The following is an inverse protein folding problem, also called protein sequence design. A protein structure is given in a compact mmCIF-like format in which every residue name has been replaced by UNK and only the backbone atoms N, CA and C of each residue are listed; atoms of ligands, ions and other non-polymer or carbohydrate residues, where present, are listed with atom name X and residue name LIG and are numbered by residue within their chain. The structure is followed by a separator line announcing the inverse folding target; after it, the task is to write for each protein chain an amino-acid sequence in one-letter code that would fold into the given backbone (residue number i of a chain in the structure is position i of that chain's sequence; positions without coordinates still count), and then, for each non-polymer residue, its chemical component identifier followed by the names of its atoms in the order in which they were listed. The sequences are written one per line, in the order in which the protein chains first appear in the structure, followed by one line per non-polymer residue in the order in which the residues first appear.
data_IF_468477652271
#
_entry.id   IF_468477652271
#
_cell.length_a   1.000
_cell.length_b   1.000
_cell.length_c   1.000
_cell.angle_alpha   90.00
_cell.angle_beta   90.00
_cell.angle_gamma   90.00
#
_symmetry.space_group_name_H-M   'P 1'
#
loop_
_entity.id
_entity.type
_entity.pdbx_description
1 polymer ?
#
# COMPACT_ATOMS: atom_id res chain seq x y z
N UNK A 1 10.66 23.10 10.19
CA UNK A 1 11.20 22.44 8.87
C UNK A 1 10.71 21.72 8.25
N UNK A 2 9.32 21.23 7.35
CA UNK A 2 8.71 20.16 7.70
C UNK A 2 9.16 19.22 5.81
N UNK A 3 9.85 18.39 6.69
CA UNK A 3 10.62 17.59 5.61
C UNK A 3 9.50 17.11 5.23
N UNK A 4 9.88 17.57 3.47
CA UNK A 4 9.24 16.61 2.48
C UNK A 4 9.17 14.99 2.66
N UNK A 5 8.56 13.94 3.33
CA UNK A 5 8.76 13.06 3.35
C UNK A 5 8.76 11.90 1.56
N UNK A 6 9.40 12.36 0.48
CA UNK A 6 9.60 11.61 -0.46
C UNK A 6 9.71 10.48 0.10
N UNK A 7 8.63 9.55 -0.12
CA UNK A 7 9.17 8.31 -0.40
C UNK A 7 9.02 7.91 -1.86
N UNK A 8 10.35 7.89 -2.53
CA UNK A 8 10.65 7.54 -4.05
C UNK A 8 10.80 5.84 -3.69
N UNK A 9 9.84 5.37 -4.61
CA UNK A 9 9.77 4.12 -5.11
C UNK A 9 11.16 3.59 -5.75
N UNK A 10 12.36 3.64 -5.46
CA UNK A 10 13.64 3.52 -5.88
C UNK A 10 13.99 1.81 -5.34
N UNK A 11 13.45 0.69 -5.20
CA UNK A 11 13.41 -0.19 -5.32
C UNK A 11 14.11 -0.82 -5.47
N UNK A 12 14.30 -0.57 -7.21
CA UNK A 12 14.77 -1.25 -8.39
C UNK A 12 15.38 -0.54 -9.43
N UNK A 13 16.41 0.26 -8.92
CA UNK A 13 16.95 1.19 -9.85
C UNK A 13 18.51 0.50 -10.14
N UNK A 14 19.00 -0.12 -9.35
CA UNK A 14 20.44 -0.39 -9.03
C UNK A 14 20.81 -1.93 -9.84
N UNK A 15 19.70 -2.79 -10.56
CA UNK A 15 20.09 -4.11 -11.38
C UNK A 15 19.80 -3.90 -12.38
N UNK A 16 20.15 -4.10 -13.42
CA UNK A 16 20.27 -4.30 -15.03
C UNK A 16 19.24 -5.61 -15.28
N UNK A 17 19.14 -6.35 -13.96
CA UNK A 17 18.27 -7.83 -14.66
C UNK A 17 16.49 -7.71 -13.75
N UNK A 18 16.11 -6.81 -13.16
CA UNK A 18 15.07 -6.74 -13.04
C UNK A 18 13.84 -6.06 -14.04
N UNK A 19 13.74 -6.76 -14.86
CA UNK A 19 12.52 -6.31 -15.50
C UNK A 19 10.94 -6.61 -14.99
N UNK A 20 10.30 -6.26 -14.55
CA UNK A 20 8.96 -6.37 -13.99
C UNK A 20 7.68 -6.95 -14.64
N UNK A 21 7.73 -8.23 -14.81
CA UNK A 21 7.05 -8.92 -16.24
C UNK A 21 5.58 -8.84 -16.38
N UNK A 22 5.33 -8.36 -14.77
CA UNK A 22 3.61 -8.17 -14.30
C UNK A 22 3.57 -7.22 -13.85
N UNK A 23 1.95 -6.56 -14.05
CA UNK A 23 1.33 -5.56 -13.06
C UNK A 23 1.43 -6.09 -11.22
N UNK A 24 2.35 -5.50 -10.61
CA UNK A 24 2.45 -5.84 -9.18
C UNK A 24 1.74 -4.77 -8.44
N UNK A 25 0.93 -5.44 -7.01
CA UNK A 25 0.45 -4.44 -6.10
C UNK A 25 1.12 -4.56 -4.54
N UNK A 26 1.37 -3.53 -4.50
CA UNK A 26 2.00 -3.60 -2.79
C UNK A 26 1.44 -2.74 -2.03
N UNK A 27 1.56 -3.00 -0.61
CA UNK A 27 1.30 -1.55 0.77
C UNK A 27 3.05 -1.49 1.48
N UNK A 28 2.89 -0.60 1.34
CA UNK A 28 3.73 0.67 2.49
C UNK A 28 3.04 1.04 3.26
N UNK A 29 3.61 1.33 4.39
CA UNK A 29 3.11 2.00 5.75
C UNK A 29 4.10 2.97 6.43
N UNK A 30 2.98 4.22 6.38
CA UNK A 30 4.02 5.13 7.28
C UNK A 30 3.47 5.62 8.34
N UNK A 31 4.50 5.68 9.63
CA UNK A 31 4.01 6.04 10.72
C UNK A 31 3.57 7.60 11.12
N UNK A 32 3.03 8.03 11.50
CA UNK A 32 2.84 9.63 12.14
C UNK A 32 2.98 9.32 13.58
N UNK A 33 3.58 10.82 13.73
CA UNK A 33 3.85 11.19 15.22
C UNK A 33 2.91 10.54 16.72
N UNK A 34 1.77 10.33 16.31
CA UNK A 34 1.00 9.63 17.28
C UNK A 34 1.18 7.83 17.33
N UNK A 35 1.95 7.42 16.37
CA UNK A 35 2.58 5.87 16.37
C UNK A 35 0.98 5.00 14.95
N UNK A 36 0.06 6.16 14.68
CA UNK A 36 -1.08 6.05 13.68
C UNK A 36 -0.16 5.47 12.09
N UNK A 37 -0.72 4.39 11.77
CA UNK A 37 -0.25 4.11 10.40
C UNK A 37 -1.25 4.41 9.27
N UNK A 38 -0.62 4.69 8.12
CA UNK A 38 -1.02 5.36 7.43
C UNK A 38 -0.46 4.07 5.69
N UNK A 39 -1.36 3.53 5.17
CA UNK A 39 -1.34 2.13 4.06
C UNK A 39 -1.12 2.83 2.74
N UNK A 40 0.11 2.81 2.22
CA UNK A 40 0.23 3.56 0.80
C UNK A 40 -0.20 1.95 -0.21
N UNK A 41 -1.21 2.00 -0.30
CA UNK A 41 -1.58 0.98 -1.73
C UNK A 41 -1.25 1.31 -2.68
N UNK A 42 -0.06 0.63 -3.30
CA UNK A 42 0.23 0.74 -4.76
C UNK A 42 0.04 -0.53 -6.22
N UNK A 43 -0.34 0.38 -7.19
CA UNK A 43 -0.30 -0.49 -8.33
C UNK A 43 1.12 -0.22 -9.25
N UNK A 44 1.55 -0.66 -9.39
CA UNK A 44 2.98 -0.53 -10.13
C UNK A 44 2.88 -1.62 -11.77
N UNK A 45 2.87 -0.56 -12.74
CA UNK A 45 3.14 -1.01 -14.10
C UNK A 45 4.27 -1.86 -14.59
N UNK A 46 3.64 -2.37 -16.01
CA UNK A 46 4.71 -3.24 -16.26
C UNK A 46 6.16 -2.37 -16.40
N UNK A 47 7.40 -2.72 -16.71
CA UNK A 47 8.38 -2.37 -16.50
C UNK A 47 9.06 -1.08 -16.06
N UNK A 48 7.88 -0.57 -14.18
CA UNK A 48 8.08 0.24 -13.91
C UNK A 48 8.32 1.79 -14.40
N UNK A 49 7.52 1.94 -15.65
CA UNK A 49 7.21 2.73 -16.11
C UNK A 49 6.37 3.75 -15.43
N UNK A 50 5.34 2.82 -14.33
CA UNK A 50 4.45 4.05 -13.55
C UNK A 50 4.07 3.62 -12.49
N UNK A 51 3.64 4.65 -11.69
CA UNK A 51 2.77 3.54 -9.80
C UNK A 51 1.67 4.51 -9.65
N UNK A 52 0.74 3.93 -9.90
CA UNK A 52 -0.45 4.35 -8.75
C UNK A 52 -0.72 4.56 -6.93
N UNK A 53 -0.80 5.37 -6.39
CA UNK A 53 -0.83 5.03 -5.07
C UNK A 53 -1.59 5.52 -4.69
N UNK A 54 -2.38 4.90 -3.87
CA UNK A 54 -3.71 5.43 -2.52
C UNK A 54 -2.96 5.38 -1.37
N UNK A 55 -3.16 6.68 -0.26
CA UNK A 55 -3.19 6.57 0.46
C UNK A 55 -4.07 6.57 2.01
N UNK A 56 -4.47 5.87 2.71
CA UNK A 56 -5.44 6.04 3.39
C UNK A 56 -4.86 5.18 5.00
N UNK A 57 -5.95 5.47 5.90
CA UNK A 57 -5.64 5.32 7.48
C UNK A 57 -6.37 3.50 7.47
N UNK A 58 -7.27 3.19 6.57
CA UNK A 58 -8.09 2.15 6.43
C UNK A 58 -7.29 1.16 6.05
N UNK A 59 -7.11 -0.35 6.71
CA UNK A 59 -6.73 -1.18 6.07
C UNK A 59 -7.72 -2.11 5.46
N UNK A 60 -7.80 -1.50 4.00
CA UNK A 60 -9.34 -2.48 3.10
C UNK A 60 -8.33 -2.85 1.64
N UNK A 61 -7.63 -3.67 2.01
CA UNK A 61 -6.24 -3.74 1.05
C UNK A 61 -7.12 -4.11 -0.82
N UNK A 62 -7.94 -5.16 -0.31
CA UNK A 62 -8.91 -5.50 -1.59
C UNK A 62 -9.38 -4.47 -2.34
N UNK A 63 -10.49 -3.75 -1.57
CA UNK A 63 -11.24 -2.27 -2.16
C UNK A 63 -10.02 -1.46 -2.98
N UNK A 64 -8.97 -1.45 -1.70
CA UNK A 64 -8.07 -0.30 -2.74
C UNK A 64 -7.34 -0.76 -3.31
N UNK A 65 -6.98 -1.76 -3.93
CA UNK A 65 -6.10 -2.88 -5.47
C UNK A 65 -7.45 -2.41 -6.58
N UNK A 66 -8.59 -2.87 -6.07
CA UNK A 66 -9.76 -3.05 -6.96
C UNK A 66 -9.98 -1.57 -7.70
N UNK A 67 -10.15 -0.31 -6.54
CA UNK A 67 -10.29 0.95 -7.13
C UNK A 67 -8.96 1.41 -7.91
N UNK A 68 -7.52 1.11 -7.47
CA UNK A 68 -6.53 1.50 -8.45
C UNK A 68 -5.93 0.64 -9.84
N UNK A 69 -7.02 -0.48 -9.78
CA UNK A 69 -7.17 -1.07 -10.93
C UNK A 69 -8.06 -0.55 -12.10
N UNK A 70 -9.22 0.33 -11.72
CA UNK A 70 -10.37 0.67 -12.23
C UNK A 70 -10.00 2.05 -12.69
N UNK A 71 -9.22 2.60 -12.11
CA UNK A 71 -8.54 3.66 -11.47
C UNK A 71 -7.17 4.24 -13.47
N UNK A 72 -6.47 2.75 -13.37
CA UNK A 72 -5.77 2.33 -14.29
C UNK A 72 -6.32 2.34 -15.66
N UNK A 73 -7.14 1.19 -15.62
CA UNK A 73 -7.85 1.02 -17.18
C UNK A 73 -8.87 2.28 -17.83
N UNK A 74 -8.97 2.99 -16.64
CA UNK A 74 -9.32 4.43 -17.47
C UNK A 74 -8.88 5.38 -17.90
N UNK A 75 -7.72 5.44 -17.40
CA UNK A 75 -6.33 6.07 -17.59
C UNK A 75 -5.99 5.69 -19.09
N UNK A 76 -5.94 4.35 -19.27
CA UNK A 76 -5.47 3.87 -20.46
C UNK A 76 -6.48 3.75 -21.70
N UNK A 77 -7.68 4.21 -21.04
CA UNK A 77 -8.76 4.07 -22.16
C UNK A 77 -8.87 6.31 -22.73
N UNK A 78 -8.03 6.50 -22.14
CA UNK A 78 -8.13 8.50 -22.05
C UNK A 78 -9.47 9.07 -21.62
N UNK A 79 -9.91 7.88 -20.80
CA UNK A 79 -11.96 8.98 -20.42
C UNK A 79 -11.32 9.88 -19.33
N UNK A 80 -10.17 9.49 -18.51
CA UNK A 80 -10.13 10.19 -17.71
C UNK A 80 -8.37 11.25 -17.86
N UNK A 81 -9.07 12.78 -18.21
CA UNK A 81 -8.43 13.87 -17.87
C UNK A 81 -7.63 13.93 -16.74
N UNK A 82 -6.70 13.97 -16.19
CA UNK A 82 -5.60 14.49 -15.13
C UNK A 82 -5.63 15.69 -15.36
N UNK A 83 -5.88 16.59 -14.49
CA UNK A 83 -5.71 18.14 -14.02
C UNK A 83 -4.24 17.89 -13.25
N UNK A 84 -3.47 18.59 -13.61
CA UNK A 84 -2.19 18.94 -12.54
C UNK A 84 -2.93 20.09 -11.43
N UNK A 85 -3.21 19.57 -10.24
CA UNK A 85 -3.34 20.80 -9.15
C UNK A 85 -1.90 20.34 -7.76
N UNK A 86 -1.58 22.10 -8.06
CA UNK A 86 -1.12 22.08 -7.15
C UNK A 86 -1.13 21.49 -5.47
N UNK A 87 -0.09 21.03 -4.71
CA UNK A 87 -0.66 20.20 -3.17
C UNK A 87 -0.70 20.86 -2.24
N UNK A 88 -1.28 22.49 -2.86
CA UNK A 88 -1.47 23.33 -1.76
C UNK A 88 -2.75 23.42 -1.71
N UNK A 89 -3.76 23.22 -2.82
CA UNK A 89 -5.08 23.55 -2.60
C UNK A 89 -5.85 22.16 -1.93
N UNK A 90 -6.11 21.08 -1.75
CA UNK A 90 -6.00 20.10 -1.67
C UNK A 90 -6.90 20.38 -0.04
N UNK A 91 -6.24 20.96 0.92
CA UNK A 91 -6.86 21.69 2.22
C UNK A 91 -8.52 21.72 2.57
N UNK A 92 -9.22 22.09 0.98
CA UNK A 92 -10.46 22.25 1.07
C UNK A 92 -11.21 21.53 1.11
N UNK A 93 -10.85 19.81 0.64
CA UNK A 93 -12.07 19.09 0.11
C UNK A 93 -11.89 18.10 1.34
N UNK A 94 -11.60 18.44 2.39
CA UNK A 94 -11.76 17.20 4.04
C UNK A 94 -12.80 17.74 4.75
N UNK A 95 -13.97 18.39 4.15
CA UNK A 95 -15.07 18.91 5.05
C UNK A 95 -16.33 17.90 4.36
N UNK A 96 -15.90 16.89 3.92
CA UNK A 96 -17.47 15.85 3.22
C UNK A 96 -17.26 14.51 4.46
N UNK A 97 -17.95 14.39 5.37
CA UNK A 97 -17.92 13.53 6.70
C UNK A 97 -18.28 12.04 6.01
N UNK A 98 -18.04 12.09 4.38
CA UNK A 98 -19.02 10.46 3.71
C UNK A 98 -17.57 9.77 3.62
N UNK A 99 -16.48 9.53 2.93
CA UNK A 99 -15.18 8.86 3.10
C UNK A 99 -14.30 10.10 2.93
N UNK A 100 -13.20 9.43 3.98
CA UNK A 100 -11.93 10.44 3.68
C UNK A 100 -10.99 9.25 3.09
N UNK A 101 -10.82 9.37 1.71
CA UNK A 101 -9.71 8.86 0.57
C UNK A 101 -9.03 9.88 -0.01
N UNK A 102 -7.66 10.02 0.52
CA UNK A 102 -7.08 10.63 -0.34
C UNK A 102 -6.17 9.76 -1.41
N UNK A 103 -6.34 10.08 -2.73
CA UNK A 103 -5.88 9.24 -3.99
C UNK A 103 -4.15 9.98 -4.51
N UNK A 104 -3.34 9.31 -4.31
CA UNK A 104 -2.09 9.94 -4.78
C UNK A 104 -1.33 9.03 -5.79
N UNK A 105 -1.50 9.72 -7.50
CA UNK A 105 -0.93 8.93 -8.39
C UNK A 105 0.65 9.83 -7.96
N UNK A 106 1.27 8.84 -8.20
CA UNK A 106 3.12 9.00 -8.43
C UNK A 106 3.66 8.16 -9.69
N UNK A 107 3.30 9.11 -10.65
CA UNK A 107 4.14 8.65 -11.88
C UNK A 107 5.64 9.16 -11.87
N UNK A 108 6.55 8.34 -12.87
CA UNK A 108 7.67 8.76 -12.92
C UNK A 108 8.41 10.16 -12.34
N UNK A 109 7.99 10.75 -12.47
CA UNK A 109 8.89 11.66 -12.72
C UNK A 109 7.94 12.94 -10.98
N UNK A 110 8.16 13.13 -10.26
CA UNK A 110 8.00 13.80 -9.13
C UNK A 110 5.98 14.68 -9.45
N UNK A 111 5.40 13.67 -9.63
CA UNK A 111 4.19 14.27 -9.38
C UNK A 111 3.29 13.69 -8.29
N UNK A 112 2.88 14.49 -7.53
CA UNK A 112 1.64 13.99 -6.52
C UNK A 112 0.25 14.83 -6.90
N UNK A 113 -0.52 14.02 -7.34
CA UNK A 113 -1.67 14.70 -7.58
C UNK A 113 -2.63 14.24 -6.74
N UNK A 114 -3.58 15.20 -6.26
CA UNK A 114 -4.58 15.29 -5.39
C UNK A 114 -5.71 15.53 -6.02
N UNK A 115 -6.59 14.55 -6.11
CA UNK A 115 -7.63 14.87 -6.81
C UNK A 115 -8.88 15.19 -5.79
N UNK A 116 -9.45 16.40 -5.81
CA UNK A 116 -10.56 16.63 -5.65
C UNK A 116 -11.66 15.61 -6.24
N UNK A 117 -12.43 15.16 -5.28
CA UNK A 117 -13.13 14.66 -5.89
C UNK A 117 -14.79 14.80 -6.66
N UNK A 118 -14.02 14.91 -8.21
CA UNK A 118 -15.42 15.61 -9.09
C UNK A 118 -15.38 14.22 -10.22
N UNK A 119 -15.34 12.98 -9.66
CA UNK A 119 -15.72 11.90 -10.49
C UNK A 119 -17.27 11.35 -9.95
N UNK A 120 -18.08 11.72 -10.50
CA UNK A 120 -19.75 11.48 -10.77
C UNK A 120 -19.60 9.68 -10.78
N UNK A 121 -19.09 9.21 -11.48
CA UNK A 121 -18.80 7.97 -11.88
C UNK A 121 -18.17 7.09 -10.98
N UNK A 122 -16.98 7.41 -10.62
CA UNK A 122 -16.64 6.76 -8.42
C UNK A 122 -17.53 6.93 -7.98
N UNK A 123 -17.98 7.44 -7.66
CA UNK A 123 -19.15 7.59 -6.55
C UNK A 123 -20.28 6.64 -6.74
N UNK A 124 -20.64 6.39 -7.83
CA UNK A 124 -21.60 5.07 -8.33
C UNK A 124 -20.75 3.84 -8.32
N UNK A 125 -20.12 3.57 -8.58
CA UNK A 125 -19.02 2.44 -8.67
C UNK A 125 -18.66 2.45 -7.41
N UNK A 126 -18.28 2.90 -6.25
CA UNK A 126 -17.77 2.76 -5.47
C UNK A 126 -19.04 2.20 -4.21
N UNK A 127 -20.12 2.83 -4.54
CA UNK A 127 -21.48 3.04 -3.84
C UNK A 127 -22.22 1.28 -4.29
N UNK A 128 -21.92 1.25 -5.26
CA UNK A 128 -22.81 0.01 -6.35
C UNK A 128 -21.80 -1.66 -5.62
N UNK A 129 -20.51 -0.79 -5.60
CA UNK A 129 -20.19 -2.35 -5.33
C UNK A 129 -18.98 -2.58 -4.70
N UNK A 130 -18.88 -1.76 -3.10
CA UNK A 130 -17.98 -1.67 -2.18
C UNK A 130 -19.00 -1.86 -0.62
N UNK A 131 -18.86 -3.22 0.06
CA UNK A 131 -19.23 -3.22 1.43
C UNK A 131 -17.62 -3.07 2.50
N UNK A 132 -17.86 -2.57 2.92
CA UNK A 132 -17.20 -1.95 4.12
C UNK A 132 -16.32 -3.28 4.66
N UNK A 133 -14.95 -3.68 4.30
CA UNK A 133 -14.97 -4.91 5.74
C UNK A 133 -15.21 -4.91 7.39
N UNK A 134 -15.79 -5.49 7.53
CA UNK A 134 -15.62 -5.60 8.69
C UNK A 134 -14.31 -5.79 9.79
N UNK A 135 -13.82 -5.07 10.85
CA UNK A 135 -12.99 -5.23 11.39
C UNK A 135 -12.68 -5.96 12.33
N UNK A 136 -13.91 -6.79 12.77
CA UNK A 136 -13.81 -7.87 14.01
C UNK A 136 -13.82 -9.15 12.97
N UNK A 137 -14.36 -9.54 12.03
CA UNK A 137 -13.60 -10.28 11.03
C UNK A 137 -12.29 -11.00 11.06
N UNK A 138 -12.24 -12.21 11.51
CA UNK A 138 -10.87 -12.76 11.16
C UNK A 138 -10.21 -12.83 9.66
N UNK A 139 -9.25 -12.64 9.11
CA UNK A 139 -8.57 -12.84 7.82
C UNK A 139 -9.03 -14.33 7.23
N UNK A 140 -10.12 -14.41 6.19
CA UNK A 140 -9.84 -16.13 5.25
C UNK A 140 -8.90 -15.86 4.37
N UNK A 141 -8.51 -17.35 3.70
CA UNK A 141 -8.06 -17.62 2.56
C UNK A 141 -8.90 -18.64 1.89
N UNK A 142 -9.14 -17.85 0.33
CA UNK A 142 -8.52 -17.00 0.00
C UNK A 142 -8.75 -15.62 0.00
N UNK A 143 -9.33 -15.53 0.31
CA UNK A 143 -10.33 -13.76 0.15
C UNK A 143 -9.22 -12.48 1.00
N UNK A 144 -8.40 -13.06 1.78
CA UNK A 144 -7.60 -12.13 2.00
C UNK A 144 -6.01 -12.43 1.26
N UNK A 145 -6.16 -11.48 0.41
CA UNK A 145 -4.51 -11.82 -0.59
C UNK A 145 -3.49 -11.50 0.06
N UNK A 146 -3.37 -11.03 1.22
CA UNK A 146 -1.99 -10.92 2.07
C UNK A 146 -1.30 -12.40 2.48
N UNK A 147 -2.45 -12.37 4.00
CA UNK A 147 -3.24 -14.53 4.36
C UNK A 147 -2.46 -14.85 3.27
N UNK A 148 -3.27 -15.12 2.17
CA UNK A 148 -2.72 -16.31 1.06
C UNK A 148 -1.55 -16.45 0.17
N UNK A 149 -1.07 -14.65 -0.11
CA UNK A 149 -0.12 -14.94 -0.34
C UNK A 149 1.28 -15.09 0.64
N UNK A 150 1.20 -15.15 1.62
CA UNK A 150 1.91 -15.46 2.84
C UNK A 150 2.20 -16.80 2.98
N UNK A 151 1.15 -17.48 2.97
CA UNK A 151 1.17 -18.95 2.95
C UNK A 151 1.14 -19.65 1.80
N UNK A 152 0.89 -18.91 0.44
CA UNK A 152 1.75 -20.01 -0.26
C UNK A 152 3.43 -19.25 -0.55
N UNK A 153 3.61 -18.04 -0.09
CA UNK A 153 5.17 -18.07 0.16
C UNK A 153 6.23 -18.50 0.96
N UNK A 154 5.90 -18.82 2.02
CA UNK A 154 6.33 -19.04 3.70
C UNK A 154 6.05 -20.69 3.68
N UNK A 155 6.92 -21.68 4.08
CA UNK A 155 7.05 -22.32 4.92
C UNK A 155 6.81 -22.43 5.89
N UNK A 156 5.68 -23.42 6.61
CA UNK A 156 5.12 -23.72 7.69
C UNK A 156 6.45 -23.41 8.90
N UNK A 157 7.22 -24.24 9.13
CA UNK A 157 8.25 -24.08 9.37
C UNK A 157 8.89 -22.33 10.38
N UNK A 158 9.19 -22.26 9.32
CA UNK A 158 9.56 -20.42 8.69
C UNK A 158 8.70 -19.87 9.38
N UNK A 159 7.04 -19.66 9.27
CA UNK A 159 5.64 -19.12 9.85
C UNK A 159 5.94 -19.15 11.25
N UNK A 160 6.15 -20.48 12.00
CA UNK A 160 6.71 -20.56 13.45
C UNK A 160 7.80 -20.05 13.69
N UNK A 161 8.94 -20.02 13.08
CA UNK A 161 10.16 -19.37 13.70
C UNK A 161 9.48 -17.66 13.75
N UNK A 162 8.97 -17.27 12.46
CA UNK A 162 8.39 -16.03 12.37
C UNK A 162 7.82 -15.54 13.55
N UNK A 163 6.61 -15.92 13.85
CA UNK A 163 5.20 -16.02 15.01
C UNK A 163 6.00 -16.44 16.43
N UNK A 164 7.23 -16.91 16.58
CA UNK A 164 7.83 -17.04 17.59
C UNK A 164 8.82 -15.38 17.69
N UNK A 165 10.12 -15.34 16.87
CA UNK A 165 10.10 -13.95 16.56
C UNK A 165 9.17 -12.91 17.23
N UNK A 166 8.46 -12.78 16.66
CA UNK A 166 7.18 -11.59 16.83
C UNK A 166 6.84 -11.76 18.49
N UNK A 167 6.55 -13.29 19.07
CA UNK A 167 6.28 -13.17 20.51
C UNK A 167 7.45 -12.43 21.31
N UNK A 168 8.35 -12.76 20.51
CA UNK A 168 9.59 -12.03 21.40
C UNK A 168 10.08 -10.73 21.04
N UNK A 169 9.52 -10.20 20.44
CA UNK A 169 9.79 -8.67 19.88
C UNK A 169 11.11 -8.01 18.85
N UNK A 170 11.46 -9.38 18.81
CA UNK A 170 12.77 -9.49 18.00
C UNK A 170 12.37 -8.77 16.96
N UNK A 171 14.06 -8.05 16.32
CA UNK A 171 14.36 -7.62 15.00
C UNK A 171 14.59 -8.18 13.74
N UNK A 172 13.29 -8.52 13.13
CA UNK A 172 12.82 -9.19 12.03
C UNK A 172 13.06 -8.30 10.81
N UNK A 173 13.67 -9.22 9.82
CA UNK A 173 14.12 -9.00 8.49
C UNK A 173 13.52 -9.51 7.67
N UNK A 174 12.20 -9.88 6.28
CA UNK A 174 11.82 -10.13 5.45
C UNK A 174 12.49 -9.61 4.22
N UNK A 175 13.20 -10.43 3.21
CA UNK A 175 13.29 -10.43 2.01
C UNK A 175 12.75 -11.01 1.35
N UNK A 176 12.26 -10.62 -0.06
CA UNK A 176 11.79 -11.54 -1.29
C UNK A 176 12.16 -10.53 -2.38
N UNK A 177 11.89 -11.23 -3.40
CA UNK A 177 12.45 -10.77 -4.72
C UNK A 177 11.30 -10.08 -5.45
N UNK A 178 10.00 -10.09 -4.95
CA UNK A 178 8.76 -9.22 -5.35
C UNK A 178 8.23 -9.02 -4.41
N UNK A 179 8.20 -7.58 -4.50
CA UNK A 179 7.70 -6.47 -3.74
C UNK A 179 5.99 -6.96 -3.14
N UNK A 180 5.05 -7.13 -4.38
CA UNK A 180 4.07 -7.40 -3.61
C UNK A 180 4.17 -9.08 -2.59
N UNK A 181 5.21 -9.94 -2.42
CA UNK A 181 5.32 -11.07 -1.69
C UNK A 181 5.73 -10.43 -0.66
N UNK A 182 6.68 -9.53 -0.12
CA UNK A 182 7.33 -8.89 0.65
C UNK A 182 6.35 -8.03 1.73
N UNK A 183 5.48 -7.62 1.00
CA UNK A 183 4.49 -6.73 2.02
C UNK A 183 3.55 -7.01 2.51
N UNK A 184 2.97 -8.42 1.18
CA UNK A 184 2.10 -9.08 2.00
C UNK A 184 2.21 -9.88 3.10
N UNK A 185 3.57 -10.57 3.04
CA UNK A 185 4.02 -11.20 4.38
C UNK A 185 4.15 -10.38 5.51
N UNK A 186 4.84 -9.57 5.50
CA UNK A 186 4.78 -8.42 6.58
C UNK A 186 3.48 -8.25 7.31
N UNK A 187 2.49 -7.75 5.66
CA UNK A 187 1.17 -7.12 6.88
C UNK A 187 0.46 -8.71 7.43
N UNK A 188 0.32 -9.89 6.58
CA UNK A 188 -0.15 -10.60 7.31
C UNK A 188 0.55 -11.30 8.41
N UNK A 189 1.93 -11.38 8.71
CA UNK A 189 2.36 -11.39 10.03
C UNK A 189 2.10 -10.19 10.84
N UNK A 190 1.86 -8.82 10.77
CA UNK A 190 1.04 -8.34 11.73
C UNK A 190 -0.41 -8.87 11.75
N UNK A 191 -1.40 -9.52 11.17
CA UNK A 191 -1.96 -10.27 11.59
C UNK A 191 -2.27 -11.28 12.01
N UNK A 192 -0.96 -12.11 12.40
CA UNK A 192 -1.13 -13.23 13.23
C UNK A 192 -1.14 -12.96 14.52
N UNK A 193 -0.65 -11.53 15.22
CA UNK A 193 -0.37 -11.20 16.57
C UNK A 193 -2.31 -11.12 17.19
N UNK A 194 -3.18 -11.08 16.42
CA UNK A 194 -4.36 -10.70 16.60
C UNK A 194 -5.32 -11.75 17.67
N UNK A 195 -5.08 -11.18 19.03
CA UNK A 195 -6.11 -9.75 19.06
C UNK A 195 -4.67 -8.63 19.63
N UNK A 196 -3.72 -8.67 19.74
CA UNK A 196 -2.64 -8.26 19.88
C UNK A 196 -1.90 -7.37 18.30
N UNK A 197 -1.26 -5.91 18.69
CA UNK A 197 -0.70 -5.70 17.29
C UNK A 197 0.75 -4.83 18.21
N UNK A 198 1.22 -5.01 16.78
CA UNK A 198 2.89 -4.78 16.68
C UNK A 198 3.18 -3.27 16.98
N UNK A 199 3.76 -3.10 17.90
CA UNK A 199 3.71 -1.79 18.59
C UNK A 199 5.52 -1.00 18.44
N UNK A 200 6.46 -1.68 17.28
CA UNK A 200 7.58 -1.12 17.42
C UNK A 200 7.63 -0.93 15.95
N UNK A 201 8.76 -0.63 15.53
CA UNK A 201 8.72 0.01 13.75
C UNK A 201 8.66 -0.90 13.01
N UNK A 202 7.64 -0.65 11.91
CA UNK A 202 6.75 -1.30 11.48
C UNK A 202 6.65 -0.75 9.49
N UNK A 203 7.67 -1.17 9.28
CA UNK A 203 8.20 -0.66 7.81
C UNK A 203 7.79 -1.89 6.17
N UNK A 204 6.97 -2.19 6.18
CA UNK A 204 6.42 -3.55 5.00
C UNK A 204 7.30 -3.09 3.77
N UNK A 205 7.79 -1.85 3.45
CA UNK A 205 8.53 -1.98 2.16
C UNK A 205 9.93 -0.94 2.32
N UNK A 206 10.82 -0.99 2.98
CA UNK A 206 12.10 -0.13 3.14
C UNK A 206 12.75 0.47 2.02
N UNK A 207 12.90 1.62 1.64
CA UNK A 207 13.28 2.26 0.77
C UNK A 207 14.89 1.72 0.96
N UNK A 208 15.92 2.39 -0.09
CA UNK A 208 17.13 2.38 -0.03
C UNK A 208 17.91 3.19 0.91
N UNK A 209 17.30 4.47 0.54
CA UNK A 209 17.77 6.01 1.50
C UNK A 209 17.52 5.34 2.80
N UNK A 210 16.47 4.22 3.35
CA UNK A 210 16.20 4.32 4.90
C UNK A 210 17.06 3.05 5.48
N UNK A 211 18.25 1.82 4.48
CA UNK A 211 18.83 1.11 5.03
C UNK A 211 19.79 1.32 6.31
N UNK A 212 20.29 2.48 6.88
CA UNK A 212 21.39 2.40 7.80
C UNK A 212 19.77 2.29 9.21
N UNK A 213 18.56 2.02 8.96
CA UNK A 213 17.61 1.95 9.66
C UNK A 213 17.79 0.49 9.94
N UNK A 214 18.54 -0.27 9.51
CA UNK A 214 18.59 -1.92 9.88
C UNK A 214 19.29 -2.51 11.07
N UNK A 215 20.15 -1.47 11.16
CA UNK A 215 21.16 -1.47 11.72
C UNK A 215 21.57 -1.25 13.20
#
# INVERSE_FOLDING_TARGET
MKQKSRFHFSFVQNSPKFECPTVQHFTFALTDMEGKQHFGFCRLAIGFRACLCLLSYLPWFEVFYKILNYIAENLAKEQVRISTLDPFQGERCLQRPSFPLLLFLAFSFNFYLYLPCQFTELDEFLSAYFIAPDPGKLPTIPDNRNLTEFVVAVDVNNMLHLYASLLHERRILLTSSKLSTLTACVQASSSLLYPMYWQHIFIPALPPHLLDYCW
#
